data_IF_488500844763
#
_entry.id   IF_488500844763
#
_cell.length_a   1.000
_cell.length_b   1.000
_cell.length_c   1.000
_cell.angle_alpha   90.00
_cell.angle_beta   90.00
_cell.angle_gamma   90.00
#
_symmetry.space_group_name_H-M   'P 1'
#
loop_
_entity.id
_entity.type
_entity.pdbx_description
1 polymer ?
#
# COMPACT_ATOMS: atom_id res chain seq x y z
N UNK A 1 5.77 29.42 -65.92
CA UNK A 1 7.56 28.94 -65.59
C UNK A 1 7.52 29.78 -63.92
N UNK A 2 6.80 28.79 -62.85
CA UNK A 2 7.12 29.98 -61.99
C UNK A 2 6.77 28.48 -60.80
N UNK A 3 7.90 27.93 -60.96
CA UNK A 3 7.83 26.86 -59.72
C UNK A 3 8.20 27.51 -57.99
N UNK A 4 7.21 27.28 -57.21
CA UNK A 4 6.88 27.86 -56.16
C UNK A 4 7.98 26.67 -55.16
N UNK A 5 9.03 27.18 -54.64
CA UNK A 5 9.70 26.18 -53.80
C UNK A 5 9.00 26.15 -52.34
N UNK A 6 8.40 25.32 -51.96
CA UNK A 6 7.89 24.98 -50.22
C UNK A 6 9.71 24.34 -49.73
N UNK A 7 9.73 25.39 -48.99
CA UNK A 7 10.89 24.88 -47.42
C UNK A 7 9.89 24.53 -46.74
N UNK A 8 10.70 23.03 -46.42
CA UNK A 8 10.09 21.92 -45.48
C UNK A 8 10.75 22.35 -44.26
N UNK A 9 10.32 23.28 -43.02
CA UNK A 9 11.13 23.30 -41.72
C UNK A 9 10.45 22.27 -41.19
N UNK A 10 11.98 21.54 -40.80
CA UNK A 10 12.00 19.93 -40.22
C UNK A 10 11.57 20.40 -38.81
N UNK A 11 10.67 20.23 -37.56
CA UNK A 11 10.34 20.68 -36.85
C UNK A 11 11.53 19.33 -35.97
N UNK A 12 12.39 19.94 -35.46
CA UNK A 12 12.97 18.81 -34.12
C UNK A 12 12.58 18.97 -32.63
N UNK A 13 11.55 18.24 -32.55
CA UNK A 13 10.78 17.97 -31.44
C UNK A 13 12.32 17.98 -29.99
N UNK A 14 12.02 18.56 -29.21
CA UNK A 14 13.14 18.49 -28.37
C UNK A 14 12.59 17.75 -27.02
N UNK A 15 13.88 16.63 -27.52
CA UNK A 15 13.41 15.40 -26.21
C UNK A 15 14.06 15.70 -25.01
N UNK A 16 12.91 16.30 -23.83
CA UNK A 16 13.41 16.11 -22.66
C UNK A 16 14.14 15.15 -22.26
N UNK A 17 15.43 15.45 -21.27
CA UNK A 17 15.44 14.56 -20.77
C UNK A 17 15.00 13.57 -19.54
N UNK A 18 14.80 12.28 -19.44
CA UNK A 18 14.09 11.77 -18.54
C UNK A 18 14.13 12.14 -16.94
N UNK A 19 12.79 12.63 -15.94
CA UNK A 19 13.11 12.84 -14.58
C UNK A 19 14.32 12.37 -14.11
N UNK A 20 15.48 13.51 -13.32
CA UNK A 20 16.18 12.54 -12.30
C UNK A 20 15.47 11.48 -11.38
N UNK A 21 16.02 10.29 -10.74
CA UNK A 21 15.71 9.96 -9.90
C UNK A 21 16.54 8.94 -8.94
N UNK A 22 16.42 8.79 -7.62
CA UNK A 22 17.54 9.00 -6.47
C UNK A 22 17.74 7.35 -6.71
N UNK A 23 19.04 7.12 -6.42
CA UNK A 23 19.76 6.11 -6.61
C UNK A 23 19.53 4.63 -5.64
N UNK A 24 18.65 3.47 -6.86
CA UNK A 24 18.44 2.54 -5.84
C UNK A 24 19.27 1.53 -4.92
N UNK A 25 20.61 2.32 -4.27
CA UNK A 25 21.72 1.78 -3.75
C UNK A 25 21.58 2.36 -2.34
N UNK A 26 20.59 3.50 -2.46
CA UNK A 26 20.53 3.94 -0.57
C UNK A 26 19.84 3.09 0.29
N UNK A 27 20.06 1.90 0.74
CA UNK A 27 19.45 0.88 2.21
C UNK A 27 19.52 1.92 3.40
N UNK A 28 20.58 2.90 3.66
CA UNK A 28 20.87 3.29 4.80
C UNK A 28 20.87 4.97 5.44
N UNK A 29 20.89 5.57 6.01
CA UNK A 29 21.51 6.76 6.76
C UNK A 29 22.93 6.94 6.07
N UNK A 30 23.86 6.70 6.04
CA UNK A 30 25.23 6.37 5.45
C UNK A 30 24.92 6.81 3.74
N UNK A 31 24.54 5.86 3.31
CA UNK A 31 24.17 6.44 2.00
C UNK A 31 23.42 7.91 1.39
N UNK A 32 22.45 8.09 2.02
CA UNK A 32 21.74 9.05 1.91
C UNK A 32 22.90 9.96 2.15
N UNK A 33 23.55 10.25 3.35
CA UNK A 33 24.53 11.55 3.72
C UNK A 33 25.44 11.55 2.62
N UNK A 34 25.91 10.40 1.97
CA UNK A 34 26.89 10.20 0.86
C UNK A 34 26.52 10.63 -0.49
N UNK A 35 25.38 10.55 -1.02
CA UNK A 35 24.48 11.24 -2.24
C UNK A 35 24.40 12.34 -2.19
N UNK A 36 23.84 13.10 -0.59
CA UNK A 36 23.27 14.25 -0.49
C UNK A 36 25.40 15.05 -0.79
N UNK A 37 26.57 14.77 -0.02
CA UNK A 37 27.66 15.51 -0.37
C UNK A 37 28.00 15.72 -1.56
N UNK A 38 28.04 14.01 -2.54
CA UNK A 38 27.87 14.53 -3.75
C UNK A 38 27.14 15.45 -4.51
N UNK A 39 25.88 15.27 -4.55
CA UNK A 39 25.19 16.57 -5.15
C UNK A 39 25.81 17.71 -4.94
N UNK A 40 25.65 18.59 -3.55
CA UNK A 40 26.44 19.82 -3.03
C UNK A 40 27.03 20.37 -3.76
N UNK A 41 28.67 18.98 -3.95
CA UNK A 41 29.93 19.43 -4.78
C UNK A 41 29.79 19.24 -6.32
N UNK A 42 28.48 19.07 -6.91
CA UNK A 42 28.04 19.29 -8.12
C UNK A 42 28.23 20.37 -8.66
N UNK A 43 28.79 21.33 -9.17
CA UNK A 43 28.41 22.71 -10.07
C UNK A 43 27.97 22.46 -11.44
N UNK A 44 27.51 21.75 -11.88
CA UNK A 44 26.76 21.18 -12.99
C UNK A 44 25.29 21.73 -12.73
N UNK A 45 24.89 21.54 -11.47
CA UNK A 45 23.49 21.55 -10.87
C UNK A 45 23.07 22.78 -10.07
N UNK A 46 22.12 23.20 -10.36
CA UNK A 46 21.41 24.66 -10.14
C UNK A 46 21.15 24.28 -8.52
N UNK A 47 20.84 25.10 -7.49
CA UNK A 47 20.90 24.96 -6.23
C UNK A 47 19.07 24.55 -6.11
N UNK A 48 18.45 24.34 -6.83
CA UNK A 48 16.89 24.25 -6.97
C UNK A 48 16.50 22.77 -7.38
N UNK A 49 17.70 22.29 -8.13
CA UNK A 49 17.78 20.96 -8.96
C UNK A 49 18.24 20.38 -7.39
N UNK A 50 19.26 20.89 -6.91
CA UNK A 50 20.20 20.12 -5.79
C UNK A 50 18.92 19.92 -4.66
N UNK A 51 18.37 20.96 -4.26
CA UNK A 51 17.51 20.46 -3.16
C UNK A 51 16.07 19.91 -3.38
N UNK A 52 15.62 19.85 -4.79
CA UNK A 52 14.95 18.71 -5.64
C UNK A 52 15.38 17.45 -5.61
N UNK A 53 16.79 17.34 -5.94
CA UNK A 53 17.05 15.55 -5.68
C UNK A 53 17.77 15.43 -4.48
N UNK A 54 18.00 16.40 -3.49
CA UNK A 54 18.30 15.97 -2.31
C UNK A 54 16.72 15.47 -1.23
N UNK A 55 15.31 15.79 -1.13
CA UNK A 55 14.36 15.79 -1.21
C UNK A 55 14.16 14.48 -1.67
N UNK A 56 13.99 13.58 -2.78
CA UNK A 56 13.79 12.50 -3.84
C UNK A 56 14.86 11.58 -3.11
N UNK A 57 15.86 11.97 -2.36
CA UNK A 57 17.07 10.80 -1.72
C UNK A 57 16.44 10.53 -0.10
N UNK A 58 15.99 11.31 0.59
CA UNK A 58 15.17 11.23 1.48
C UNK A 58 14.05 10.61 1.35
N UNK A 59 13.66 10.68 0.65
CA UNK A 59 11.82 10.56 0.18
C UNK A 59 12.47 8.61 -0.20
N UNK A 60 13.43 8.37 -0.55
CA UNK A 60 13.89 7.11 -1.67
C UNK A 60 14.03 5.97 -0.41
N UNK A 61 15.10 6.19 0.61
CA UNK A 61 14.78 5.81 1.95
C UNK A 61 14.19 5.38 2.86
N UNK A 62 12.80 6.90 3.22
CA UNK A 62 11.54 6.46 4.12
C UNK A 62 10.95 5.62 3.09
N UNK A 63 10.60 5.77 1.79
CA UNK A 63 9.59 4.57 1.10
C UNK A 63 10.51 2.78 1.34
N UNK A 64 11.64 2.98 0.97
CA UNK A 64 11.98 1.45 1.48
C UNK A 64 12.13 1.03 2.74
N UNK A 65 12.14 1.78 3.97
CA UNK A 65 12.05 1.38 5.02
C UNK A 65 10.60 1.15 5.02
N UNK A 66 9.48 2.11 4.86
CA UNK A 66 7.94 1.69 4.78
C UNK A 66 7.69 0.24 4.24
N UNK A 67 8.50 0.02 2.94
CA UNK A 67 7.67 -0.95 2.25
C UNK A 67 8.33 -2.27 3.25
N UNK A 68 9.88 -1.89 3.31
CA UNK A 68 10.21 -3.41 4.39
C UNK A 68 9.25 -3.28 5.88
N UNK A 69 8.94 -2.37 6.38
CA UNK A 69 8.49 -2.57 7.41
C UNK A 69 6.85 -3.20 7.11
N UNK A 70 6.06 -2.84 6.09
CA UNK A 70 5.13 -3.48 5.75
C UNK A 70 4.91 -5.07 5.09
N UNK A 71 6.19 -5.34 4.52
CA UNK A 71 6.72 -6.93 4.32
C UNK A 71 6.71 -7.42 5.39
N UNK A 72 7.17 -6.85 6.29
CA UNK A 72 7.19 -7.48 7.81
C UNK A 72 6.28 -7.71 8.43
N UNK A 73 4.61 -6.82 8.42
CA UNK A 73 3.51 -6.99 8.93
C UNK A 73 2.96 -8.12 8.43
N UNK A 74 2.96 -7.98 6.93
CA UNK A 74 2.37 -9.03 6.05
C UNK A 74 2.88 -9.94 6.14
N UNK A 75 4.00 -10.40 6.24
CA UNK A 75 4.30 -11.53 6.79
C UNK A 75 3.82 -12.44 8.13
N UNK A 76 3.92 -11.26 8.99
CA UNK A 76 3.38 -11.65 10.51
C UNK A 76 2.20 -12.24 10.41
N UNK A 77 0.96 -11.47 9.83
CA UNK A 77 -0.47 -11.45 8.83
C UNK A 77 -0.62 -12.69 8.41
N UNK A 78 0.33 -12.75 7.91
CA UNK A 78 -0.05 -14.41 6.77
C UNK A 78 1.04 -15.49 7.35
N UNK A 79 1.65 -15.27 8.51
CA UNK A 79 1.90 -16.56 9.13
C UNK A 79 0.52 -16.74 10.10
N UNK A 80 -0.49 -16.12 10.44
CA UNK A 80 -1.59 -16.25 11.15
C UNK A 80 -2.60 -16.32 10.10
N UNK A 81 -2.66 -16.28 9.22
CA UNK A 81 -3.96 -16.63 8.11
C UNK A 81 -4.43 -18.22 8.35
N UNK A 82 -3.38 -18.81 8.27
CA UNK A 82 -4.07 -20.25 9.25
C UNK A 82 -4.61 -20.07 10.60
N UNK A 83 -4.31 -19.24 11.41
CA UNK A 83 -5.06 -18.92 12.31
C UNK A 83 -6.59 -18.16 12.24
N UNK A 84 -7.68 -19.09 12.60
CA UNK A 84 -9.23 -18.37 12.63
C UNK A 84 -9.29 -17.30 14.06
N UNK A 85 -8.49 -16.36 13.91
CA UNK A 85 -9.03 -15.55 14.84
C UNK A 85 -11.03 -15.83 15.25
N UNK A 86 -10.93 -15.61 16.35
CA UNK A 86 -12.32 -15.44 17.52
C UNK A 86 -12.06 -14.36 17.98
N UNK A 87 -13.80 -13.87 18.26
CA UNK A 87 -14.71 -12.85 18.27
C UNK A 87 -14.37 -13.86 20.12
N UNK A 88 -14.90 -12.34 20.91
CA UNK A 88 -15.17 -12.87 22.28
C UNK A 88 -16.87 -13.16 22.27
N UNK A 89 -17.67 -13.29 21.39
CA UNK A 89 -18.88 -13.35 21.11
C UNK A 89 -19.22 -15.14 20.63
N UNK A 90 -20.19 -15.50 21.53
CA UNK A 90 -20.64 -17.08 21.22
C UNK A 90 -22.04 -17.05 20.77
N UNK A 91 -21.49 -18.37 19.79
CA UNK A 91 -23.00 -18.71 18.92
C UNK A 91 -24.19 -19.17 19.90
N UNK A 92 -25.41 -18.83 20.04
CA UNK A 92 -26.13 -18.90 20.95
C UNK A 92 -26.77 -20.17 20.55
N UNK A 93 -26.70 -20.94 19.75
CA UNK A 93 -27.07 -22.53 19.11
C UNK A 93 -26.03 -23.60 19.02
N UNK A 94 -24.48 -23.17 19.44
CA UNK A 94 -23.56 -23.91 19.59
C UNK A 94 -22.49 -23.81 20.48
N UNK A 95 -23.13 -22.83 21.22
CA UNK A 95 -22.21 -22.34 22.09
C UNK A 95 -20.50 -21.82 22.08
N UNK A 96 -20.42 -21.66 20.57
CA UNK A 96 -19.14 -21.97 19.90
C UNK A 96 -18.30 -20.54 19.95
N UNK A 97 -17.37 -20.28 20.05
CA UNK A 97 -16.39 -18.80 19.75
C UNK A 97 -17.29 -18.65 18.02
N UNK A 98 -17.78 -17.33 17.56
CA UNK A 98 -18.11 -16.84 16.64
C UNK A 98 -16.13 -16.28 16.06
N UNK A 99 -15.78 -16.21 14.57
CA UNK A 99 -14.60 -15.75 13.52
C UNK A 99 -15.01 -14.12 14.32
N UNK A 100 -13.56 -14.07 13.72
CA UNK A 100 -13.65 -12.37 14.14
C UNK A 100 -12.26 -12.21 14.81
N UNK A 101 -12.53 -10.47 15.20
CA UNK A 101 -11.81 -10.41 16.15
C UNK A 101 -12.65 -10.36 17.60
N UNK A 102 -11.55 -9.60 18.85
CA UNK A 102 -12.74 -8.77 20.11
C UNK A 102 -13.18 -7.64 19.62
N UNK A 103 -12.74 -7.20 18.54
CA UNK A 103 -13.78 -5.97 17.97
C UNK A 103 -15.16 -6.24 16.92
N UNK A 104 -14.98 -6.91 16.33
CA UNK A 104 -16.42 -7.73 15.56
C UNK A 104 -16.22 -9.09 15.34
N UNK A 105 -17.39 -9.27 15.52
CA UNK A 105 -17.29 -10.74 14.97
C UNK A 105 -18.04 -11.20 13.65
N UNK A 106 -17.27 -11.43 13.06
CA UNK A 106 -16.94 -11.39 11.25
C UNK A 106 -16.40 -12.41 10.80
N UNK A 107 -16.59 -13.05 9.45
CA UNK A 107 -16.03 -13.93 9.10
C UNK A 107 -15.13 -13.61 7.87
N UNK A 108 -14.78 -12.55 7.52
CA UNK A 108 -13.48 -11.90 6.80
C UNK A 108 -12.71 -10.76 7.21
N UNK A 109 -11.73 -10.90 6.43
CA UNK A 109 -10.84 -9.48 6.99
C UNK A 109 -10.93 -8.63 5.48
N UNK A 110 -10.47 -7.11 5.73
CA UNK A 110 -10.39 -6.28 5.31
C UNK A 110 -9.28 -6.17 4.76
N UNK A 111 -9.17 -5.62 2.96
CA UNK A 111 -7.97 -5.03 3.25
C UNK A 111 -7.62 -3.12 3.22
N UNK A 112 -6.70 -2.79 3.81
CA UNK A 112 -6.64 -1.60 4.34
C UNK A 112 -6.28 -0.63 2.63
N UNK A 113 -7.17 0.04 2.64
CA UNK A 113 -6.48 1.14 1.41
C UNK A 113 -5.51 1.55 1.11
N UNK A 114 -4.90 2.16 2.55
CA UNK A 114 -3.92 2.73 2.71
C UNK A 114 -2.58 2.24 2.61
N UNK A 115 -2.25 0.75 2.94
CA UNK A 115 -1.21 -0.28 2.74
C UNK A 115 -1.05 -1.51 2.46
N UNK A 116 -2.58 -1.83 1.86
CA UNK A 116 -2.94 -3.31 1.37
C UNK A 116 -2.53 -4.73 2.26
N UNK A 117 -2.80 -3.75 3.40
CA UNK A 117 -2.63 -5.32 4.37
C UNK A 117 -3.58 -5.89 4.69
N UNK A 118 -3.81 -7.14 5.34
CA UNK A 118 -4.73 -7.56 5.58
C UNK A 118 -5.15 -7.78 7.31
N UNK A 119 -6.46 -7.28 7.18
CA UNK A 119 -6.64 -7.21 9.11
C UNK A 119 -7.97 -7.60 9.09
N UNK A 120 -8.84 -7.72 10.33
CA UNK A 120 -9.80 -8.59 10.97
C UNK A 120 -10.72 -7.26 10.34
N UNK A 121 -10.43 -6.11 11.44
CA UNK A 121 -10.92 -5.14 11.41
C UNK A 121 -10.55 -3.59 11.47
N UNK A 122 -10.86 -2.56 10.81
CA UNK A 122 -10.20 -1.41 10.68
C UNK A 122 -9.26 -0.97 12.10
N UNK A 123 -10.49 -1.42 13.44
CA UNK A 123 -9.72 -1.28 14.94
C UNK A 123 -8.40 -1.98 15.33
N UNK A 124 -8.39 -3.27 14.79
CA UNK A 124 -7.09 -3.94 14.62
C UNK A 124 -5.87 -3.56 14.02
N UNK A 125 -6.18 -2.76 12.33
CA UNK A 125 -5.32 -1.82 11.69
C UNK A 125 -4.55 -1.20 13.18
N UNK A 126 -5.59 -0.16 13.32
CA UNK A 126 -4.96 1.21 13.67
C UNK A 126 -4.38 0.93 14.79
N UNK A 127 -4.58 0.12 16.25
CA UNK A 127 -3.91 -0.49 16.77
C UNK A 127 -2.63 -1.22 17.08
N UNK A 128 -2.25 -1.60 15.85
CA UNK A 128 -0.83 -2.69 15.15
C UNK A 128 0.33 -1.48 15.73
N UNK A 129 1.05 -1.85 16.41
CA UNK A 129 2.37 -1.24 16.95
C UNK A 129 2.96 -0.78 15.74
N UNK A 130 3.28 -1.53 14.41
CA UNK A 130 3.82 -1.61 13.76
C UNK A 130 3.14 -0.21 12.13
N UNK A 131 2.36 0.25 12.59
CA UNK A 131 1.88 0.89 11.97
C UNK A 131 1.26 2.50 12.46
N UNK A 132 1.69 3.77 11.76
CA UNK A 132 1.35 4.89 12.56
C UNK A 132 0.31 5.49 11.78
N UNK A 133 -0.56 4.93 11.01
CA UNK A 133 -1.84 5.64 10.26
C UNK A 133 -3.19 4.41 10.30
N UNK A 134 -4.22 5.65 10.14
CA UNK A 134 -5.40 5.03 10.53
C UNK A 134 -6.12 4.55 8.88
N UNK A 135 -7.24 3.29 9.18
CA UNK A 135 -7.86 3.27 7.42
C UNK A 135 -8.79 4.36 7.55
N UNK A 136 -8.68 4.90 6.61
CA UNK A 136 -10.30 5.18 5.42
C UNK A 136 -10.71 4.18 5.26
N UNK A 137 -11.98 4.63 6.24
CA UNK A 137 -13.21 3.07 6.06
C UNK A 137 -13.94 3.44 4.85
N UNK A 138 -14.25 4.29 4.49
CA UNK A 138 -14.83 4.11 2.92
C UNK A 138 -13.88 3.87 2.04
N UNK A 139 -12.50 3.97 1.86
CA UNK A 139 -11.26 3.54 1.14
C UNK A 139 -11.17 1.64 0.54
N UNK A 140 -12.27 0.94 1.54
CA UNK A 140 -11.71 -0.43 1.81
C UNK A 140 -12.36 -0.98 0.59
N UNK A 141 -11.55 -2.24 -0.14
CA UNK A 141 -12.14 -2.42 -1.74
C UNK A 141 -12.33 -3.69 -1.94
N UNK A 142 -11.60 -4.42 -0.83
CA UNK A 142 -11.30 -6.18 -1.02
C UNK A 142 -11.83 -5.99 0.77
N UNK A 143 -12.26 -8.13 0.38
CA UNK A 143 -12.62 -8.52 1.67
C UNK A 143 -12.10 -9.88 1.11
N UNK A 144 -11.62 -10.46 2.42
CA UNK A 144 -10.97 -11.73 2.12
C UNK A 144 -11.82 -12.95 3.33
N UNK A 145 -12.43 -13.61 2.43
CA UNK A 145 -13.12 -14.97 2.90
C UNK A 145 -12.11 -15.68 4.79
N UNK A 146 -12.36 -15.99 5.73
CA UNK A 146 -11.86 -16.58 6.36
C UNK A 146 -12.31 -18.18 6.31
N UNK A 147 -13.24 -18.22 5.95
CA UNK A 147 -13.21 -20.03 5.59
C UNK A 147 -12.72 -20.71 4.44
N UNK A 148 -12.60 -19.63 3.40
CA UNK A 148 -12.41 -20.56 1.87
C UNK A 148 -10.96 -19.41 1.61
N UNK A 149 -10.77 -18.50 2.35
CA UNK A 149 -9.53 -17.61 1.64
C UNK A 149 -10.17 -16.48 0.74
N UNK A 150 -11.37 -16.86 -0.49
CA UNK A 150 -11.61 -16.01 -1.41
C UNK A 150 -11.56 -14.77 -1.15
N UNK A 151 -10.81 -13.78 -2.02
CA UNK A 151 -10.87 -12.10 -2.06
C UNK A 151 -11.88 -11.90 -3.07
N UNK A 152 -12.61 -11.26 -2.55
CA UNK A 152 -13.52 -10.52 -3.68
C UNK A 152 -13.69 -8.56 -2.93
N UNK A 153 -14.71 -8.18 -4.20
CA UNK A 153 -14.56 -6.68 -3.70
C UNK A 153 -15.77 -6.69 -2.86
N UNK A 154 -15.36 -5.27 -2.17
CA UNK A 154 -17.00 -4.64 -1.48
C UNK A 154 -17.94 -4.14 -2.24
N UNK A 155 -19.05 -5.09 -2.62
CA UNK A 155 -19.74 -4.06 -3.10
C UNK A 155 -21.15 -4.48 -2.37
N UNK A 156 -22.50 -3.95 -3.59
CA UNK A 156 -23.74 -4.52 -2.87
C UNK A 156 -23.77 -6.19 -2.78
N UNK A 157 -23.53 -6.69 -2.92
CA UNK A 157 -23.33 -8.43 -2.85
C UNK A 157 -22.49 -8.66 -1.77
N UNK A 158 -21.40 -7.91 -1.21
CA UNK A 158 -20.29 -8.37 -0.33
C UNK A 158 -20.86 -8.32 0.96
N UNK A 159 -21.83 -9.03 0.95
CA UNK A 159 -22.65 -9.44 2.83
C UNK A 159 -22.57 -10.90 2.42
N UNK A 160 -22.21 -11.73 1.48
CA UNK A 160 -21.58 -13.22 1.59
C UNK A 160 -20.59 -13.02 1.06
N UNK A 161 -19.84 -14.78 0.86
CA UNK A 161 -18.70 -14.92 -0.11
C UNK A 161 -18.93 -15.78 -1.13
N UNK A 162 -18.77 -14.83 -2.49
CA UNK A 162 -19.27 -15.96 -3.39
C UNK A 162 -18.93 -17.03 -3.90
N UNK A 163 -17.75 -17.24 -3.25
CA UNK A 163 -16.98 -19.00 -3.66
C UNK A 163 -17.89 -19.59 -2.49
N UNK A 164 -17.46 -19.75 -1.14
CA UNK A 164 -18.73 -20.58 -0.18
C UNK A 164 -20.01 -20.03 0.59
N UNK A 165 -20.53 -19.07 0.18
CA UNK A 165 -21.92 -18.37 0.39
C UNK A 165 -21.69 -18.18 1.73
N UNK A 166 -20.50 -18.80 2.67
CA UNK A 166 -20.62 -17.52 4.18
C UNK A 166 -20.75 -16.27 4.24
N UNK A 167 -22.28 -15.90 5.39
CA UNK A 167 -22.31 -14.20 5.40
C UNK A 167 -20.93 -13.36 6.21
N UNK A 168 -20.16 -12.64 5.50
CA UNK A 168 -19.46 -11.87 6.44
C UNK A 168 -20.24 -11.16 7.79
N UNK A 169 -21.13 -10.60 7.76
CA UNK A 169 -21.42 -10.39 9.24
C UNK A 169 -22.42 -10.84 9.46
N UNK A 170 -23.23 -10.82 10.46
CA UNK A 170 -24.53 -11.51 11.34
C UNK A 170 -25.51 -10.39 11.33
N UNK A 171 -24.93 -9.00 11.40
CA UNK A 171 -25.91 -7.69 11.32
C UNK A 171 -25.12 -6.59 10.98
N UNK A 172 -25.98 -6.01 10.03
CA UNK A 172 -25.23 -4.75 9.25
C UNK A 172 -25.45 -3.71 9.85
#
# INVERSE_FOLDING_TARGET
HEAFRISTMTNSATVHPPPWTPPEDIRSAADVQRHILALTRDSSLTEHEKSRRRQLIHSALFRRLQRARHDSIASELSDKASAKPFSNVLDPKTNQRLLGCRHYPRNCKIEAACCSLWFVCRICHDEHPGLDHAIDRFATKNVRCMHCDNVQPVNSSAHSCTSCGTRFALYF
#
